data_IF_598575518766
#
_entry.id   IF_598575518766
#
_cell.length_a   1.000
_cell.length_b   1.000
_cell.length_c   1.000
_cell.angle_alpha   90.00
_cell.angle_beta   90.00
_cell.angle_gamma   90.00
#
_symmetry.space_group_name_H-M   'P 1'
#
loop_
_entity.id
_entity.type
_entity.pdbx_description
1 polymer ?
#
# COMPACT_ATOMS: atom_id res chain seq x y z
N UNK A 1 13.61 19.97 -45.88
CA UNK A 1 14.97 19.83 -45.27
C UNK A 1 15.09 20.78 -43.66
N UNK A 2 14.82 20.21 -42.66
CA UNK A 2 15.43 20.77 -41.21
C UNK A 2 15.10 19.33 -40.57
N UNK A 3 16.39 19.12 -39.77
CA UNK A 3 16.62 18.09 -39.09
C UNK A 3 15.96 17.84 -37.99
N UNK A 4 14.75 16.40 -37.68
CA UNK A 4 14.90 16.21 -36.74
C UNK A 4 15.61 15.88 -35.33
N UNK A 5 15.58 16.44 -33.94
CA UNK A 5 16.26 16.17 -32.47
C UNK A 5 15.74 15.05 -31.98
N UNK A 6 15.97 14.56 -31.83
CA UNK A 6 15.40 13.32 -31.09
C UNK A 6 15.53 13.08 -29.54
N UNK A 7 15.25 13.82 -28.29
CA UNK A 7 15.32 13.57 -27.21
C UNK A 7 14.53 12.98 -26.69
N UNK A 8 15.68 11.91 -26.01
CA UNK A 8 15.12 10.77 -25.11
C UNK A 8 15.00 11.22 -24.14
N UNK A 9 14.26 11.24 -23.17
CA UNK A 9 14.64 11.28 -21.75
C UNK A 9 15.03 10.27 -21.06
N UNK A 10 16.09 9.48 -20.41
CA UNK A 10 16.23 8.85 -19.38
C UNK A 10 16.02 9.36 -18.24
N UNK A 11 15.09 8.29 -17.45
CA UNK A 11 14.88 8.88 -15.98
C UNK A 11 15.84 8.14 -15.13
N UNK A 12 16.96 8.97 -14.13
CA UNK A 12 17.63 8.45 -13.40
C UNK A 12 17.68 9.40 -12.58
N UNK A 13 16.73 9.18 -11.52
CA UNK A 13 17.18 9.92 -10.35
C UNK A 13 17.89 10.19 -9.87
N UNK A 14 18.98 11.28 -10.08
CA UNK A 14 20.17 11.62 -9.04
C UNK A 14 20.25 12.37 -7.91
N UNK A 15 20.35 12.12 -6.92
CA UNK A 15 20.26 13.42 -5.96
C UNK A 15 21.75 14.17 -5.71
N UNK A 16 21.92 15.61 -5.81
CA UNK A 16 23.26 15.92 -5.50
C UNK A 16 24.27 15.64 -4.13
N UNK A 17 24.91 15.45 -4.33
CA UNK A 17 26.00 15.12 -3.38
C UNK A 17 27.39 14.65 -2.61
N UNK A 18 27.32 13.56 -3.28
CA UNK A 18 28.33 12.29 -3.29
C UNK A 18 28.94 11.77 -3.64
N UNK A 19 30.24 12.26 -4.19
CA UNK A 19 31.33 11.41 -4.72
C UNK A 19 31.14 10.09 -4.47
N UNK A 20 31.33 8.62 -5.36
CA UNK A 20 31.79 7.65 -4.93
C UNK A 20 33.49 7.42 -5.38
N UNK A 21 33.81 6.49 -4.07
CA UNK A 21 35.21 6.21 -4.33
C UNK A 21 35.55 5.70 -5.28
N UNK A 22 36.23 5.51 -5.78
CA UNK A 22 37.54 5.07 -7.21
C UNK A 22 37.62 3.46 -6.90
N UNK A 23 36.46 2.53 -7.16
CA UNK A 23 36.70 0.94 -7.49
C UNK A 23 37.00 0.19 -8.43
N UNK A 24 37.97 0.20 -8.97
CA UNK A 24 38.82 -0.53 -10.54
C UNK A 24 37.78 -2.03 -10.40
N UNK A 25 36.53 -1.67 -10.73
CA UNK A 25 36.37 -3.55 -11.33
C UNK A 25 37.28 -4.17 -12.45
N UNK A 26 38.21 -5.23 -12.05
CA UNK A 26 38.22 -6.42 -13.43
C UNK A 26 36.71 -7.07 -13.62
N UNK A 27 36.88 -6.97 -15.03
CA UNK A 27 35.52 -7.72 -15.85
C UNK A 27 36.49 -8.80 -15.94
N UNK A 28 35.46 -10.13 -14.90
CA UNK A 28 35.64 -11.10 -15.49
C UNK A 28 34.35 -11.46 -16.28
N UNK A 29 34.73 -12.68 -17.66
CA UNK A 29 33.36 -13.14 -18.21
C UNK A 29 33.70 -14.33 -17.95
N UNK A 30 32.36 -14.53 -17.45
CA UNK A 30 31.83 -16.22 -17.27
C UNK A 30 31.56 -16.98 -18.73
N UNK A 31 32.70 -17.97 -18.82
CA UNK A 31 32.51 -18.96 -20.05
C UNK A 31 31.60 -19.98 -19.82
N UNK A 32 30.63 -19.88 -20.30
CA UNK A 32 29.16 -20.82 -20.65
C UNK A 32 29.53 -22.06 -21.79
N UNK A 33 30.17 -22.17 -22.00
CA UNK A 33 30.84 -23.58 -22.49
C UNK A 33 31.28 -24.74 -21.34
N UNK A 34 31.58 -24.57 -20.55
CA UNK A 34 31.39 -25.45 -19.45
C UNK A 34 30.44 -26.09 -18.60
N UNK A 35 28.97 -26.42 -19.48
CA UNK A 35 28.13 -26.90 -18.59
C UNK A 35 27.63 -28.33 -19.10
N UNK A 36 28.22 -29.40 -18.55
CA UNK A 36 28.51 -30.63 -19.09
C UNK A 36 27.61 -31.13 -19.11
N UNK A 37 27.27 -32.63 -19.97
CA UNK A 37 26.23 -33.35 -20.47
C UNK A 37 25.52 -34.13 -19.17
N UNK A 38 24.07 -33.74 -18.40
CA UNK A 38 22.67 -34.21 -18.43
C UNK A 38 21.95 -35.18 -19.20
N UNK A 39 22.07 -36.08 -18.77
CA UNK A 39 21.62 -37.65 -18.93
C UNK A 39 20.08 -37.44 -19.00
N UNK A 40 19.48 -37.22 -20.29
CA UNK A 40 17.80 -37.52 -20.22
C UNK A 40 17.45 -38.75 -19.69
N UNK A 41 16.50 -39.28 -18.92
CA UNK A 41 15.77 -40.46 -18.41
C UNK A 41 14.97 -40.52 -19.79
N UNK A 42 14.96 -42.29 -20.38
CA UNK A 42 13.87 -43.00 -21.04
C UNK A 42 12.65 -42.70 -21.09
N UNK A 43 11.58 -42.53 -21.66
CA UNK A 43 10.29 -42.55 -21.64
C UNK A 43 10.08 -44.30 -22.60
N UNK A 44 9.26 -45.20 -21.46
CA UNK A 44 8.42 -46.07 -22.05
C UNK A 44 6.72 -45.82 -22.91
N UNK A 45 7.10 -46.78 -24.09
CA UNK A 45 6.10 -46.78 -24.93
C UNK A 45 4.91 -47.24 -24.41
N UNK A 46 4.12 -46.47 -25.90
CA UNK A 46 2.32 -46.68 -26.36
C UNK A 46 1.58 -47.35 -25.50
N UNK A 47 0.13 -46.52 -25.43
CA UNK A 47 -1.00 -47.45 -25.43
C UNK A 47 -1.97 -46.29 -26.30
N UNK A 48 -2.44 -47.02 -27.82
CA UNK A 48 -2.96 -46.48 -28.71
C UNK A 48 -4.40 -46.37 -28.80
N UNK A 49 -4.85 -45.35 -28.01
CA UNK A 49 -6.41 -44.53 -28.46
C UNK A 49 -6.94 -43.67 -29.50
N UNK A 50 -7.23 -43.95 -30.59
CA UNK A 50 -7.51 -43.43 -31.54
C UNK A 50 -9.16 -42.58 -30.57
N UNK A 51 -8.77 -41.01 -31.29
CA UNK A 51 -10.04 -40.08 -31.34
C UNK A 51 -9.35 -39.10 -32.16
N UNK A 52 -10.74 -39.03 -33.37
CA UNK A 52 -10.80 -38.20 -34.26
C UNK A 52 -10.38 -36.98 -34.20
N UNK A 53 -9.36 -36.65 -35.08
CA UNK A 53 -9.41 -35.14 -35.46
C UNK A 53 -9.96 -34.29 -36.08
N UNK A 54 -10.88 -33.23 -35.48
CA UNK A 54 -12.43 -32.51 -35.57
C UNK A 54 -11.57 -31.17 -35.78
N UNK A 55 -11.43 -30.80 -37.15
CA UNK A 55 -11.09 -28.99 -37.34
C UNK A 55 -11.86 -28.43 -36.38
N UNK A 56 -11.45 -27.53 -36.24
CA UNK A 56 -12.25 -26.23 -35.58
C UNK A 56 -11.49 -24.91 -34.87
N UNK A 57 -10.61 -24.80 -36.15
CA UNK A 57 -9.08 -23.13 -36.09
C UNK A 57 -10.54 -22.53 -36.64
N UNK A 58 -11.52 -22.21 -35.86
CA UNK A 58 -12.74 -21.18 -36.34
C UNK A 58 -11.44 -19.97 -35.26
N UNK A 59 -11.43 -18.99 -36.42
CA UNK A 59 -10.76 -17.63 -36.15
C UNK A 59 -11.83 -17.44 -35.38
N UNK A 60 -11.67 -16.87 -34.67
CA UNK A 60 -12.79 -15.99 -33.55
C UNK A 60 -12.64 -14.34 -34.84
N UNK A 61 -13.65 -14.43 -35.26
CA UNK A 61 -14.08 -13.36 -36.77
C UNK A 61 -14.10 -12.46 -35.51
N UNK A 62 -13.75 -11.57 -34.85
CA UNK A 62 -14.17 -10.48 -34.35
C UNK A 62 -15.09 -9.77 -35.25
N UNK A 63 -16.28 -9.44 -34.97
CA UNK A 63 -17.48 -8.40 -35.90
C UNK A 63 -16.81 -7.81 -35.90
N UNK A 64 -16.57 -6.87 -37.33
CA UNK A 64 -16.08 -5.81 -37.36
C UNK A 64 -17.49 -4.62 -37.05
N UNK A 65 -17.39 -4.28 -35.83
CA UNK A 65 -18.93 -3.34 -35.47
C UNK A 65 -18.39 -2.47 -35.90
N UNK A 66 -19.20 -1.71 -36.73
CA UNK A 66 -19.03 -0.46 -37.28
C UNK A 66 -20.00 0.17 -36.27
N UNK A 67 -19.32 0.94 -34.99
CA UNK A 67 -20.05 1.92 -34.68
C UNK A 67 -18.76 2.25 -34.27
N UNK A 68 -17.93 3.64 -34.95
CA UNK A 68 -16.94 4.46 -34.37
C UNK A 68 -17.28 5.31 -33.28
N UNK A 69 -17.23 4.02 -32.09
CA UNK A 69 -16.82 4.73 -30.24
C UNK A 69 -15.56 5.35 -30.33
N UNK A 70 -15.55 6.68 -30.98
CA UNK A 70 -14.39 7.38 -30.75
C UNK A 70 -13.68 7.88 -30.01
N UNK A 71 -13.45 7.02 -28.95
CA UNK A 71 -12.71 6.74 -28.22
C UNK A 71 -11.47 8.32 -28.05
N UNK A 72 -11.79 9.43 -27.12
CA UNK A 72 -10.55 10.10 -27.01
C UNK A 72 -9.21 9.72 -27.73
N UNK A 73 -8.54 10.50 -27.99
CA UNK A 73 -7.42 10.36 -28.65
C UNK A 73 -6.27 10.02 -27.88
N UNK A 74 -6.34 10.93 -26.78
CA UNK A 74 -5.52 11.35 -25.38
C UNK A 74 -5.61 10.00 -24.64
N UNK A 75 -6.97 9.19 -24.67
CA UNK A 75 -7.09 8.33 -23.60
C UNK A 75 -6.53 6.97 -24.75
N UNK A 76 -6.82 6.75 -25.93
CA UNK A 76 -6.20 5.75 -26.70
C UNK A 76 -4.30 5.73 -26.53
N UNK A 77 -3.92 6.91 -26.23
CA UNK A 77 -2.52 7.27 -25.87
C UNK A 77 -1.92 7.22 -24.87
N UNK A 78 -2.72 7.52 -23.75
CA UNK A 78 -2.59 7.24 -22.52
C UNK A 78 -3.08 5.70 -22.18
N UNK A 79 -3.60 5.18 -22.71
CA UNK A 79 -3.60 3.65 -22.25
C UNK A 79 -2.62 2.81 -22.73
N UNK A 80 -2.45 3.31 -24.06
CA UNK A 80 -1.17 2.33 -24.30
C UNK A 80 0.19 2.58 -24.04
N UNK A 81 0.33 3.67 -23.48
CA UNK A 81 1.41 4.02 -22.92
C UNK A 81 1.49 3.62 -21.24
N UNK A 82 0.86 2.78 -21.00
CA UNK A 82 -0.07 2.33 -19.40
C UNK A 82 0.21 3.26 -18.36
N UNK A 83 -0.54 4.61 -18.90
CA UNK A 83 -0.21 5.31 -17.83
C UNK A 83 -1.72 5.62 -17.00
N UNK A 84 -3.07 4.99 -18.21
CA UNK A 84 -4.49 4.37 -17.10
C UNK A 84 -4.22 2.90 -16.67
N UNK A 85 -4.98 2.92 -15.85
CA UNK A 85 -5.20 1.42 -15.30
C UNK A 85 -6.18 0.70 -15.72
N UNK A 86 -6.52 -0.48 -16.26
CA UNK A 86 -7.11 -0.83 -17.39
C UNK A 86 -8.73 -1.07 -16.79
N UNK A 87 -9.23 -0.80 -15.52
CA UNK A 87 -10.36 -1.05 -14.99
C UNK A 87 -11.14 0.31 -15.80
N UNK A 88 -10.23 1.52 -16.15
CA UNK A 88 -10.84 2.99 -16.98
C UNK A 88 -11.48 2.11 -18.10
N UNK A 89 -11.38 1.27 -19.20
CA UNK A 89 -12.07 0.43 -20.20
C UNK A 89 -12.94 0.04 -19.76
N UNK A 90 -13.41 -0.60 -18.44
CA UNK A 90 -14.64 -0.99 -18.00
C UNK A 90 -15.46 0.09 -17.73
N UNK A 91 -14.79 1.06 -16.77
CA UNK A 91 -15.95 2.32 -16.62
C UNK A 91 -16.53 3.52 -17.80
N UNK A 92 -15.32 3.12 -19.22
CA UNK A 92 -15.84 3.98 -20.27
C UNK A 92 -17.09 3.46 -21.27
N UNK A 93 -16.47 1.82 -21.29
CA UNK A 93 -17.46 1.26 -22.01
C UNK A 93 -18.94 0.79 -21.40
N UNK A 94 -18.66 0.28 -20.61
CA UNK A 94 -19.40 -0.91 -19.54
C UNK A 94 -20.28 -0.10 -18.56
N UNK A 95 -19.98 1.07 -18.11
CA UNK A 95 -20.38 2.02 -16.87
C UNK A 95 -20.49 1.20 -16.06
N UNK A 96 -19.16 0.18 -15.85
CA UNK A 96 -19.20 -0.83 -14.79
C UNK A 96 -17.55 -0.72 -14.04
N UNK A 97 -17.72 -0.45 -12.78
CA UNK A 97 -15.86 -1.06 -11.72
C UNK A 97 -16.11 -2.31 -11.27
N UNK A 98 -15.29 -2.82 -11.78
CA UNK A 98 -15.07 -4.18 -11.07
C UNK A 98 -14.16 -3.80 -9.40
N UNK A 99 -14.62 -4.13 -8.21
CA UNK A 99 -13.94 -3.41 -7.20
C UNK A 99 -13.10 -5.10 -6.94
N UNK A 100 -11.63 -4.72 -7.03
CA UNK A 100 -10.65 -6.09 -6.85
C UNK A 100 -11.40 -7.01 -5.66
N UNK A 101 -11.25 -8.06 -5.02
CA UNK A 101 -11.63 -9.02 -4.41
C UNK A 101 -10.07 -8.74 -2.82
N UNK A 102 -10.84 -8.67 -1.76
CA UNK A 102 -10.06 -8.24 -0.53
C UNK A 102 -10.74 -8.77 0.32
N UNK A 103 -10.05 -9.11 1.47
CA UNK A 103 -10.05 -9.88 2.82
C UNK A 103 -11.32 -8.28 3.57
N UNK A 104 -12.23 -8.87 3.56
CA UNK A 104 -13.00 -7.88 4.55
C UNK A 104 -14.30 -8.49 5.33
N UNK A 105 -14.86 -7.65 6.33
CA UNK A 105 -15.80 -7.71 6.84
C UNK A 105 -17.12 -8.53 6.10
N UNK A 106 -17.66 -9.56 6.47
CA UNK A 106 -18.80 -9.81 5.84
C UNK A 106 -20.38 -8.93 6.01
N UNK A 107 -20.54 -8.93 7.61
CA UNK A 107 -21.12 -7.93 7.85
C UNK A 107 -21.31 -6.20 7.33
N UNK A 108 -20.05 -6.00 7.17
CA UNK A 108 -19.70 -4.30 7.11
C UNK A 108 -20.48 -4.03 5.39
N UNK A 109 -20.56 -3.28 5.34
CA UNK A 109 -20.36 -2.43 4.25
C UNK A 109 -19.18 -2.95 3.02
N UNK A 110 -19.39 -2.67 1.45
CA UNK A 110 -18.37 -3.25 0.74
C UNK A 110 -17.08 -1.86 1.19
N UNK A 111 -15.66 -2.26 1.11
CA UNK A 111 -14.81 -1.38 1.87
C UNK A 111 -14.44 -0.45 0.66
N UNK A 112 -15.01 -0.65 -0.56
CA UNK A 112 -15.17 0.25 -1.62
C UNK A 112 -15.96 1.12 -1.81
N UNK A 113 -16.82 1.19 -1.12
CA UNK A 113 -18.18 2.39 -0.80
C UNK A 113 -17.26 3.59 -0.42
N UNK A 114 -16.59 3.40 0.88
CA UNK A 114 -15.73 4.65 1.13
C UNK A 114 -15.13 5.56 -0.59
N UNK A 115 -15.04 4.79 -1.44
CA UNK A 115 -13.90 5.82 -2.18
C UNK A 115 -15.07 5.54 -3.46
N UNK A 116 -16.41 5.69 -3.37
CA UNK A 116 -17.38 5.78 -4.08
C UNK A 116 -17.73 7.49 -4.76
N UNK A 117 -17.22 8.69 -3.72
CA UNK A 117 -17.50 9.31 -4.30
C UNK A 117 -16.16 10.31 -5.57
N UNK A 118 -14.46 9.43 -5.32
CA UNK A 118 -13.80 9.27 -6.15
C UNK A 118 -13.95 8.64 -7.13
N UNK A 119 -14.64 7.51 -7.18
CA UNK A 119 -15.02 6.51 -8.42
C UNK A 119 -16.05 7.15 -9.14
N UNK A 120 -16.83 7.85 -8.60
CA UNK A 120 -17.74 8.22 -9.39
C UNK A 120 -17.48 9.94 -10.31
N UNK A 121 -16.54 10.62 -9.97
CA UNK A 121 -15.86 11.34 -10.10
C UNK A 121 -14.94 10.93 -10.91
N UNK A 122 -14.16 9.92 -11.52
CA UNK A 122 -13.61 9.27 -12.56
C UNK A 122 -14.38 9.15 -13.74
N UNK A 123 -15.80 8.65 -13.42
CA UNK A 123 -16.59 7.98 -14.38
C UNK A 123 -17.09 9.07 -14.48
N UNK A 124 -17.22 10.34 -14.39
CA UNK A 124 -18.06 11.73 -14.97
C UNK A 124 -16.73 12.27 -15.84
N UNK A 125 -15.26 12.48 -15.35
CA UNK A 125 -14.32 12.82 -15.94
C UNK A 125 -14.03 11.99 -17.33
N UNK A 126 -14.23 10.84 -17.38
CA UNK A 126 -13.71 9.95 -17.80
C UNK A 126 -15.09 9.87 -19.44
N UNK A 127 -16.03 9.85 -18.98
CA UNK A 127 -17.19 9.68 -20.19
C UNK A 127 -17.92 11.01 -20.12
N UNK A 128 -18.23 12.67 -19.51
CA UNK A 128 -19.11 13.58 -19.37
C UNK A 128 -20.37 12.93 -18.85
N UNK A 129 -21.12 11.52 -18.70
CA UNK A 129 -22.21 11.46 -18.38
C UNK A 129 -22.06 11.60 -17.20
N UNK A 130 -23.46 12.11 -16.79
CA UNK A 130 -23.91 12.08 -15.05
C UNK A 130 -24.88 10.84 -14.67
N UNK A 131 -25.04 9.44 -15.80
CA UNK A 131 -25.59 8.51 -15.65
C UNK A 131 -25.51 7.89 -14.28
N UNK A 132 -26.00 6.59 -13.62
CA UNK A 132 -25.45 5.84 -12.90
C UNK A 132 -24.48 4.83 -13.34
N UNK A 133 -23.13 4.69 -12.67
CA UNK A 133 -21.59 3.78 -12.80
C UNK A 133 -22.19 2.28 -11.58
N UNK A 134 -22.02 1.23 -11.86
CA UNK A 134 -22.38 0.20 -11.16
C UNK A 134 -20.62 -0.31 -10.64
N UNK A 135 -20.64 -0.27 -9.34
CA UNK A 135 -19.76 -1.37 -8.60
C UNK A 135 -20.41 -2.70 -8.89
N UNK A 136 -19.42 -3.85 -9.29
CA UNK A 136 -19.46 -5.12 -9.06
C UNK A 136 -18.44 -5.52 -7.85
N UNK A 137 -19.11 -5.92 -7.20
CA UNK A 137 -18.17 -6.28 -5.98
C UNK A 137 -18.71 -7.38 -4.09
N UNK A 138 -18.47 -7.15 -3.48
CA UNK A 138 -19.51 -7.98 -2.83
C UNK A 138 -20.75 -7.20 -1.96
N UNK A 139 -21.63 -7.88 -2.11
CA UNK A 139 -22.81 -7.38 -1.33
C UNK A 139 -23.02 -8.43 -0.23
N UNK A 140 -23.15 -8.42 1.00
CA UNK A 140 -23.36 -9.41 2.02
C UNK A 140 -21.97 -10.23 1.87
N UNK A 141 -22.90 -11.90 1.85
CA UNK A 141 -22.06 -12.65 1.67
C UNK A 141 -21.14 -13.25 -0.01
N UNK A 142 -22.18 -12.57 -0.44
CA UNK A 142 -22.17 -12.81 -2.25
C UNK A 142 -21.86 -11.63 -3.02
N UNK A 143 -20.55 -12.32 -4.64
CA UNK A 143 -20.83 -10.74 -5.28
C UNK A 143 -22.05 -10.52 -5.92
N UNK A 144 -22.15 -9.21 -6.22
CA UNK A 144 -23.55 -8.68 -6.45
C UNK A 144 -22.75 -6.80 -6.99
N UNK A 145 -24.33 -6.47 -7.48
CA UNK A 145 -23.78 -4.89 -8.12
C UNK A 145 -24.24 -4.36 -7.32
N UNK A 146 -23.47 -2.92 -7.05
CA UNK A 146 -23.91 -1.96 -6.40
C UNK A 146 -24.04 -0.40 -6.85
N UNK A 147 -25.12 0.22 -7.03
CA UNK A 147 -24.98 1.54 -7.53
C UNK A 147 -24.07 2.47 -6.66
N UNK A 148 -23.08 3.05 -7.88
CA UNK A 148 -22.22 4.50 -7.19
C UNK A 148 -23.21 5.19 -7.41
N UNK A 149 -23.28 6.17 -6.17
CA UNK A 149 -23.70 7.67 -6.50
C UNK A 149 -23.22 8.69 -7.47
N UNK A 150 -24.34 9.43 -8.13
CA UNK A 150 -23.53 10.51 -9.09
C UNK A 150 -23.06 11.58 -8.81
N UNK A 151 -21.93 11.67 -9.51
CA UNK A 151 -21.36 13.01 -9.36
C UNK A 151 -21.93 14.52 -9.75
N UNK A 152 -22.41 15.25 -9.11
CA UNK A 152 -23.32 15.98 -9.45
C UNK A 152 -22.91 17.41 -9.98
N UNK A 153 -21.23 18.17 -9.11
CA UNK A 153 -20.24 19.10 -8.90
C UNK A 153 -20.26 18.86 -10.41
N UNK A 154 -19.74 20.30 -11.15
CA UNK A 154 -19.29 20.34 -12.68
C UNK A 154 -17.77 19.91 -12.31
N UNK A 155 -17.43 18.79 -13.59
CA UNK A 155 -15.73 18.11 -13.36
C UNK A 155 -15.52 18.65 -15.02
N UNK A 156 -14.21 18.78 -15.25
CA UNK A 156 -13.89 18.70 -16.83
C UNK A 156 -13.85 17.80 -17.30
N UNK A 157 -13.45 17.58 -18.30
CA UNK A 157 -13.74 16.44 -19.90
C UNK A 157 -12.13 16.17 -19.72
N UNK A 158 -11.70 14.76 -20.35
CA UNK A 158 -10.66 14.75 -20.11
C UNK A 158 -10.22 15.59 -21.51
N UNK A 159 -10.33 16.13 -22.49
CA UNK A 159 -9.76 17.07 -23.54
C UNK A 159 -9.68 18.00 -22.76
N UNK A 160 -10.31 19.09 -21.80
CA UNK A 160 -10.47 19.84 -21.00
C UNK A 160 -9.44 19.95 -20.20
N UNK A 161 -8.98 19.13 -19.45
CA UNK A 161 -7.69 18.35 -18.78
C UNK A 161 -6.30 18.75 -19.47
N UNK A 162 -6.32 18.18 -20.80
CA UNK A 162 -5.14 18.49 -21.38
C UNK A 162 -4.19 19.68 -21.78
N UNK A 163 -5.29 21.04 -21.27
CA UNK A 163 -5.09 22.25 -21.60
C UNK A 163 -5.05 22.89 -20.43
N UNK A 164 -5.56 22.59 -19.11
CA UNK A 164 -5.03 22.71 -18.23
C UNK A 164 -4.24 22.70 -17.54
N UNK A 165 -3.49 23.97 -16.48
CA UNK A 165 -2.37 23.85 -16.01
C UNK A 165 -2.50 23.13 -14.65
N UNK A 166 -0.87 23.63 -14.18
CA UNK A 166 -0.68 22.49 -13.30
C UNK A 166 -1.53 22.94 -11.82
N UNK A 167 -2.13 24.04 -11.90
CA UNK A 167 -2.56 24.87 -10.53
C UNK A 167 -4.00 24.26 -10.67
N UNK A 168 -4.98 24.69 -11.79
CA UNK A 168 -6.19 24.13 -12.08
C UNK A 168 -6.37 22.71 -11.60
N UNK A 169 -5.80 21.67 -12.21
CA UNK A 169 -5.46 20.30 -11.98
C UNK A 169 -5.30 20.32 -10.28
N UNK A 170 -4.57 20.73 -9.87
CA UNK A 170 -4.54 20.76 -8.20
C UNK A 170 -6.04 20.93 -7.49
N UNK A 171 -6.62 22.20 -8.13
CA UNK A 171 -7.82 22.53 -7.37
C UNK A 171 -9.66 21.27 -8.35
N UNK A 172 -8.67 21.26 -9.11
CA UNK A 172 -10.03 19.80 -9.68
C UNK A 172 -9.99 18.60 -8.44
N UNK A 173 -8.63 18.20 -8.15
CA UNK A 173 -8.25 17.27 -7.32
C UNK A 173 -8.87 17.51 -5.76
N UNK A 174 -8.46 18.42 -5.02
CA UNK A 174 -8.66 19.31 -4.05
C UNK A 174 -10.64 19.28 -4.40
N UNK A 175 -11.02 19.84 -4.94
CA UNK A 175 -12.45 19.59 -5.27
C UNK A 175 -13.00 18.73 -4.92
N UNK A 176 -12.51 17.16 -5.60
CA UNK A 176 -13.30 15.86 -5.82
C UNK A 176 -13.12 15.33 -4.46
N UNK A 177 -11.88 15.61 -3.50
CA UNK A 177 -11.58 15.43 -2.35
C UNK A 177 -12.75 16.05 -1.45
N UNK A 178 -13.52 16.84 -1.88
CA UNK A 178 -14.21 18.02 -0.98
C UNK A 178 -13.28 18.74 0.41
N UNK A 179 -11.87 19.02 -0.57
CA UNK A 179 -10.56 19.68 0.55
C UNK A 179 -10.88 20.67 0.39
N UNK A 180 -10.27 21.66 1.52
CA UNK A 180 -9.86 23.48 0.85
C UNK A 180 -8.95 23.33 0.28
N UNK A 181 -8.74 24.47 -0.16
CA UNK A 181 -7.74 24.81 -1.13
C UNK A 181 -6.42 24.43 0.01
N UNK A 182 -6.64 25.72 0.53
CA UNK A 182 -5.76 25.97 1.85
C UNK A 182 -4.81 24.46 2.52
N UNK A 183 -5.71 23.71 2.12
CA UNK A 183 -4.88 22.23 2.82
C UNK A 183 -3.40 21.71 1.90
N UNK A 184 -3.37 22.58 0.84
CA UNK A 184 -2.10 22.79 0.68
C UNK A 184 -0.89 23.30 1.37
N UNK A 185 -1.63 24.22 2.08
CA UNK A 185 -0.21 24.29 2.74
C UNK A 185 0.45 23.46 3.83
N UNK A 186 -0.68 23.10 4.46
CA UNK A 186 -0.44 21.48 5.46
C UNK A 186 0.33 20.69 4.74
N UNK A 187 0.62 20.24 3.50
CA UNK A 187 1.02 19.07 3.02
C UNK A 187 2.13 19.84 2.34
N UNK A 188 2.89 21.06 2.64
CA UNK A 188 4.07 21.63 2.39
C UNK A 188 5.13 21.35 3.17
N UNK A 189 4.74 20.92 4.19
CA UNK A 189 5.29 20.27 5.71
C UNK A 189 5.84 18.95 5.51
N UNK A 190 5.52 18.78 4.31
CA UNK A 190 5.40 17.08 4.54
C UNK A 190 6.37 16.72 2.55
N UNK A 191 7.28 15.73 2.73
CA UNK A 191 7.48 14.98 1.33
C UNK A 191 6.84 15.30 0.34
N UNK A 192 6.87 15.60 -1.17
CA UNK A 192 6.09 15.40 -2.54
C UNK A 192 5.85 14.18 -2.34
N UNK A 193 7.07 13.45 -2.56
CA UNK A 193 6.43 11.65 -2.74
C UNK A 193 5.60 11.22 -1.12
N UNK A 194 4.95 11.97 -0.50
CA UNK A 194 3.93 11.71 0.63
C UNK A 194 3.00 12.19 0.86
N UNK A 195 2.67 13.37 -0.82
CA UNK A 195 1.31 14.48 -0.44
C UNK A 195 0.11 13.46 -0.74
N UNK A 196 0.14 12.07 -1.70
CA UNK A 196 -0.70 11.10 -2.18
C UNK A 196 -1.42 10.50 -0.81
N UNK A 197 -0.44 10.09 -0.24
CA UNK A 197 -0.61 9.35 1.21
C UNK A 197 -1.14 10.09 2.43
N UNK A 198 -0.93 11.30 2.44
CA UNK A 198 -1.38 11.89 3.74
C UNK A 198 -2.80 12.65 2.94
N UNK A 199 -3.04 13.04 2.02
CA UNK A 199 -4.52 12.81 1.57
C UNK A 199 -5.38 11.56 1.65
N UNK A 200 -5.08 10.63 1.13
CA UNK A 200 -5.33 9.12 1.95
C UNK A 200 -5.75 9.34 3.48
N UNK A 201 -5.28 9.61 4.17
CA UNK A 201 -5.05 9.52 5.75
C UNK A 201 -6.27 10.34 5.92
N UNK A 202 -6.11 11.89 5.45
CA UNK A 202 -6.68 12.90 5.52
C UNK A 202 -8.65 12.28 5.00
N UNK A 203 -8.30 12.08 3.63
CA UNK A 203 -9.70 11.80 2.94
C UNK A 203 -10.50 10.49 4.38
N UNK A 204 -9.84 9.75 5.09
CA UNK A 204 -10.00 8.14 5.81
C UNK A 204 -10.54 8.83 6.52
N UNK A 205 -9.95 9.83 7.25
CA UNK A 205 -10.11 10.11 8.66
C UNK A 205 -11.36 10.86 8.59
N UNK A 206 -12.11 11.92 7.19
CA UNK A 206 -13.16 12.28 7.07
C UNK A 206 -14.44 11.46 6.55
N UNK A 207 -14.43 10.11 5.91
CA UNK A 207 -14.66 9.17 5.67
C UNK A 207 -14.99 7.78 6.54
N UNK A 208 -13.94 7.29 6.79
CA UNK A 208 -13.95 5.70 7.39
C UNK A 208 -13.59 5.57 9.22
N UNK A 209 -13.91 6.97 9.45
CA UNK A 209 -13.13 6.95 11.00
C UNK A 209 -12.28 6.15 11.59
N UNK A 210 -11.19 6.35 10.18
CA UNK A 210 -9.97 5.63 10.92
C UNK A 210 -9.51 5.69 12.05
N UNK A 211 -9.41 4.47 13.25
CA UNK A 211 -9.13 4.52 14.54
C UNK A 211 -7.28 5.12 14.68
N UNK A 212 -6.61 5.83 15.46
CA UNK A 212 -6.09 6.38 15.70
C UNK A 212 -4.76 5.12 16.19
N UNK A 213 -4.91 3.96 16.73
CA UNK A 213 -4.04 2.54 16.36
C UNK A 213 -3.89 2.41 14.56
N UNK A 214 -4.54 2.96 14.27
CA UNK A 214 -4.25 2.18 12.23
C UNK A 214 -3.78 3.72 12.07
N UNK A 215 -3.97 4.43 12.16
CA UNK A 215 -3.32 5.75 11.93
C UNK A 215 -1.33 6.00 12.51
N UNK A 216 -1.70 5.72 13.46
CA UNK A 216 -0.16 5.28 14.30
C UNK A 216 0.45 4.40 13.25
N UNK A 217 -0.20 2.97 12.89
CA UNK A 217 0.28 2.08 12.47
C UNK A 217 0.82 2.49 10.54
N UNK A 218 0.25 2.89 10.30
CA UNK A 218 -0.02 3.56 9.08
C UNK A 218 1.43 4.28 8.46
N UNK A 219 1.64 5.44 9.66
CA UNK A 219 2.61 6.58 10.21
C UNK A 219 3.76 6.03 9.66
N UNK A 220 4.10 4.73 11.11
CA UNK A 220 5.02 3.91 10.89
C UNK A 220 5.32 2.90 10.07
N UNK A 221 4.74 2.45 9.31
CA UNK A 221 4.96 1.71 8.21
C UNK A 221 5.75 2.42 7.18
N UNK A 222 4.96 3.50 6.66
CA UNK A 222 5.55 4.66 5.82
C UNK A 222 7.10 5.20 6.04
N UNK A 223 6.82 5.47 7.56
CA UNK A 223 8.83 5.73 7.62
C UNK A 223 9.38 4.46 7.42
N UNK A 224 9.10 3.27 8.29
CA UNK A 224 10.13 2.36 8.06
C UNK A 224 10.55 2.06 6.39
N UNK A 225 9.59 1.88 5.46
CA UNK A 225 9.28 1.36 4.04
C UNK A 225 10.32 2.42 3.14
N UNK A 226 10.03 4.12 3.64
CA UNK A 226 10.41 4.74 2.75
C UNK A 226 11.84 5.89 3.40
N UNK A 227 12.18 5.41 4.32
CA UNK A 227 13.56 5.67 4.98
C UNK A 227 14.40 4.42 5.81
N UNK A 228 13.74 4.24 6.75
CA UNK A 228 14.46 3.30 7.75
C UNK A 228 14.70 1.58 6.92
N UNK A 229 14.13 0.96 5.91
CA UNK A 229 14.79 -0.19 4.77
C UNK A 229 15.73 0.88 3.95
N UNK A 230 16.26 1.72 3.59
CA UNK A 230 17.11 2.44 3.04
C UNK A 230 18.16 2.47 3.92
N UNK A 231 18.36 2.84 4.96
CA UNK A 231 19.37 2.60 5.78
C UNK A 231 20.13 1.45 6.60
N UNK A 232 19.00 0.62 6.51
CA UNK A 232 19.31 -0.92 7.46
C UNK A 232 19.25 -2.01 6.33
N UNK A 233 19.06 -1.63 5.21
CA UNK A 233 18.49 -2.71 4.24
C UNK A 233 17.48 -3.43 4.11
N UNK A 234 16.56 -3.75 3.03
CA UNK A 234 15.10 -4.21 2.83
C UNK A 234 15.70 -6.10 3.98
N UNK A 235 15.40 -5.98 4.91
CA UNK A 235 15.69 -7.39 5.58
C UNK A 235 14.38 -7.70 6.79
N UNK A 236 13.74 -8.69 6.79
CA UNK A 236 12.60 -9.10 7.50
C UNK A 236 12.88 -10.26 8.56
N UNK A 237 13.67 -11.03 8.22
CA UNK A 237 14.06 -12.50 8.99
C UNK A 237 15.05 -11.75 10.40
N UNK A 238 14.74 -11.81 11.66
CA UNK A 238 14.87 -11.48 13.05
C UNK A 238 16.59 -11.88 13.15
N UNK A 239 16.39 -13.27 12.56
CA UNK A 239 18.14 -14.27 12.03
C UNK A 239 19.02 -13.35 11.24
N UNK A 240 18.61 -13.28 10.10
CA UNK A 240 19.54 -12.15 9.21
C UNK A 240 19.98 -10.64 9.85
N UNK A 241 18.80 -9.81 10.43
CA UNK A 241 18.74 -8.57 10.83
C UNK A 241 20.03 -8.73 11.68
N UNK A 242 19.69 -9.55 12.88
CA UNK A 242 20.93 -9.84 14.24
C UNK A 242 21.79 -10.22 13.14
N UNK A 243 22.03 -11.21 12.55
CA UNK A 243 23.31 -11.38 11.99
C UNK A 243 24.04 -10.22 11.49
N UNK A 244 23.38 -9.24 10.42
CA UNK A 244 24.48 -8.00 10.38
C UNK A 244 24.35 -6.75 10.93
N UNK A 245 23.71 -6.53 12.10
CA UNK A 245 23.61 -5.62 13.05
C UNK A 245 24.10 -5.77 14.17
N UNK A 246 23.99 -7.10 15.05
CA UNK A 246 24.43 -7.63 16.39
C UNK A 246 25.52 -6.47 17.01
N UNK A 247 26.59 -6.12 16.46
CA UNK A 247 27.45 -5.38 16.53
C UNK A 247 27.42 -3.81 16.95
N UNK A 248 25.85 -3.04 16.29
CA UNK A 248 25.73 -2.02 15.97
C UNK A 248 24.97 -1.58 17.35
N UNK A 249 23.89 -2.53 17.51
CA UNK A 249 23.35 -2.72 18.81
C UNK A 249 23.93 -2.86 20.08
N UNK A 250 24.94 -3.50 19.92
CA UNK A 250 25.63 -3.55 21.57
C UNK A 250 26.31 -2.37 21.91
N UNK A 251 26.69 -1.40 20.59
CA UNK A 251 27.51 -0.20 21.16
C UNK A 251 26.65 0.83 22.31
N UNK A 252 27.43 1.71 23.21
CA UNK A 252 26.80 2.05 24.54
C UNK A 252 25.93 3.29 23.28
N UNK A 253 24.71 3.48 23.85
CA UNK A 253 23.73 4.58 23.19
C UNK A 253 24.75 5.83 24.36
N UNK A 254 25.62 6.80 23.27
CA UNK A 254 26.26 7.99 23.82
C UNK A 254 24.94 8.56 24.00
N UNK A 255 25.24 9.86 25.19
CA UNK A 255 23.81 10.65 25.20
C UNK A 255 23.84 11.45 24.14
N UNK A 256 23.40 11.21 23.36
CA UNK A 256 22.93 11.98 22.05
C UNK A 256 21.89 13.02 23.05
N UNK A 257 22.07 14.21 23.22
CA UNK A 257 21.46 15.69 23.33
C UNK A 257 21.01 16.36 22.26
N UNK A 258 19.77 15.60 21.59
CA UNK A 258 18.94 16.39 20.68
C UNK A 258 18.34 17.57 20.87
N UNK A 259 19.42 18.43 21.04
CA UNK A 259 18.84 19.33 20.84
C UNK A 259 18.27 20.45 18.99
N UNK A 260 17.23 19.86 18.50
CA UNK A 260 16.36 20.19 17.07
C UNK A 260 15.01 19.90 17.50
N UNK A 261 14.28 21.55 17.10
CA UNK A 261 12.94 21.20 16.74
C UNK A 261 12.84 21.74 15.19
N UNK A 262 12.68 20.41 14.67
CA UNK A 262 12.30 20.55 13.69
C UNK A 262 10.74 21.08 13.29
N UNK A 263 10.39 22.09 12.88
CA UNK A 263 9.09 22.71 12.39
C UNK A 263 8.40 21.50 11.25
N UNK A 264 9.80 21.08 10.56
CA UNK A 264 9.07 20.60 8.79
C UNK A 264 9.87 19.08 8.82
N UNK A 265 8.54 17.74 8.66
CA UNK A 265 8.69 16.34 8.74
C UNK A 265 9.89 16.35 7.63
N UNK A 266 9.81 17.02 6.65
CA UNK A 266 10.84 17.16 5.70
C UNK A 266 12.24 16.62 6.17
N UNK A 267 12.26 18.06 6.96
CA UNK A 267 13.69 17.96 7.55
C UNK A 267 14.29 16.91 8.84
N UNK A 268 13.00 16.58 9.51
CA UNK A 268 12.96 15.18 10.32
C UNK A 268 13.74 14.20 9.73
N UNK A 269 12.55 13.53 8.44
CA UNK A 269 13.15 12.59 7.53
C UNK A 269 14.42 12.65 7.26
N UNK A 270 14.96 13.70 6.89
CA UNK A 270 16.10 13.46 6.31
C UNK A 270 17.69 13.25 7.47
N UNK A 271 16.99 14.01 8.52
CA UNK A 271 18.05 13.84 10.20
C UNK A 271 18.13 12.32 10.15
N UNK A 272 17.18 11.22 10.04
CA UNK A 272 17.16 10.18 10.79
C UNK A 272 18.77 9.78 10.88
N UNK A 273 18.96 9.22 11.50
CA UNK A 273 20.57 8.45 12.35
C UNK A 273 20.29 6.86 11.78
N UNK A 274 21.33 6.71 10.76
CA UNK A 274 21.63 4.87 10.78
C UNK A 274 21.65 4.29 11.99
N UNK A 275 21.78 4.51 12.96
CA UNK A 275 21.70 3.35 14.48
C UNK A 275 20.46 3.79 14.71
N UNK A 276 19.46 4.93 14.54
CA UNK A 276 18.42 5.00 14.97
C UNK A 276 17.61 4.05 13.98
N UNK A 277 17.81 4.17 13.01
CA UNK A 277 17.03 3.35 11.82
C UNK A 277 17.34 1.78 12.72
N UNK A 278 18.38 1.28 12.65
CA UNK A 278 18.93 -0.07 13.15
C UNK A 278 17.49 -0.56 14.59
N UNK A 279 18.09 0.56 15.43
CA UNK A 279 17.69 0.33 16.85
C UNK A 279 15.99 0.26 16.50
N UNK A 280 15.45 1.36 16.20
CA UNK A 280 14.24 1.18 15.49
C UNK A 280 13.45 -0.33 14.41
N UNK A 281 14.43 -0.16 14.01
CA UNK A 281 13.69 -1.61 13.27
C UNK A 281 14.29 -2.99 13.95
N UNK A 282 15.17 -2.66 15.00
CA UNK A 282 14.78 -3.76 15.89
C UNK A 282 13.56 -4.36 17.06
N UNK A 283 12.82 -3.28 17.15
CA UNK A 283 12.11 -2.72 17.97
C UNK A 283 10.78 -3.20 17.03
N UNK A 284 10.68 -3.05 16.09
CA UNK A 284 9.83 -3.08 15.27
C UNK A 284 9.57 -4.71 14.15
N UNK A 285 10.68 -4.92 14.26
CA UNK A 285 10.76 -6.35 13.17
C UNK A 285 9.68 -7.50 13.13
N UNK A 286 9.39 -7.73 14.78
CA UNK A 286 8.52 -8.38 14.91
C UNK A 286 7.07 -8.72 14.35
N UNK A 287 6.73 -7.63 13.78
CA UNK A 287 5.44 -7.39 13.33
C UNK A 287 5.47 -7.49 12.00
N UNK A 288 6.30 -7.85 11.15
CA UNK A 288 6.27 -8.25 9.88
C UNK A 288 5.92 -9.40 9.40
N UNK A 289 6.11 -9.86 10.31
CA UNK A 289 5.66 -11.94 10.67
C UNK A 289 4.10 -11.92 11.10
N UNK A 290 3.63 -13.13 10.13
CA UNK A 290 2.55 -13.24 10.32
C UNK A 290 2.63 -13.49 12.17
N UNK A 291 1.65 -13.42 12.94
CA UNK A 291 1.35 -14.05 13.70
C UNK A 291 0.75 -15.97 14.27
N UNK A 292 1.68 -16.36 14.69
CA UNK A 292 1.57 -17.41 14.77
C UNK A 292 0.42 -18.20 15.37
N UNK A 293 -0.24 -17.22 16.51
CA UNK A 293 -1.77 -17.54 16.79
C UNK A 293 -3.07 -17.50 15.82
N UNK A 294 -3.02 -16.43 14.54
CA UNK A 294 -3.70 -16.14 14.00
C UNK A 294 -3.59 -17.27 12.91
N UNK A 295 -2.13 -17.86 12.42
CA UNK A 295 -1.72 -18.80 11.61
C UNK A 295 -2.21 -19.68 12.30
N UNK A 296 -2.00 -20.42 13.16
CA UNK A 296 -2.97 -21.30 13.56
C UNK A 296 -4.88 -21.78 14.03
N UNK A 297 -5.40 -20.61 13.94
CA UNK A 297 -6.61 -20.10 13.98
C UNK A 297 -7.13 -18.96 13.97
N UNK A 298 -8.18 -19.05 12.81
CA UNK A 298 -9.33 -18.00 12.24
C UNK A 298 -9.92 -16.97 13.19
N UNK A 299 -9.87 -17.88 14.47
CA UNK A 299 -10.72 -17.16 15.08
C UNK A 299 -9.76 -15.43 16.02
N UNK A 300 -9.01 -15.69 15.56
CA UNK A 300 -7.67 -15.04 16.25
C UNK A 300 -7.65 -13.68 15.04
N UNK A 301 -8.25 -14.06 14.08
CA UNK A 301 -7.86 -12.88 12.71
C UNK A 301 -8.77 -11.61 12.91
N UNK A 302 -8.57 -10.90 13.27
CA UNK A 302 -9.37 -9.89 13.50
C UNK A 302 -10.26 -9.16 12.03
N UNK A 303 -11.30 -9.02 11.40
CA UNK A 303 -11.85 -9.22 10.48
C UNK A 303 -12.08 -7.64 10.03
N UNK A 304 -12.42 -7.18 11.05
CA UNK A 304 -12.57 -5.37 11.24
C UNK A 304 -11.86 -4.69 11.30
N UNK A 305 -10.51 -4.79 12.34
CA UNK A 305 -9.32 -4.00 11.72
C UNK A 305 -8.69 -4.28 10.20
N UNK A 306 -9.21 -5.79 9.98
CA UNK A 306 -8.23 -5.74 8.08
C UNK A 306 -9.23 -5.11 6.96
N UNK A 307 -10.88 -5.07 7.21
CA UNK A 307 -11.53 -4.63 6.52
C UNK A 307 -10.69 -2.69 6.75
N UNK A 308 -10.93 -2.10 7.52
CA UNK A 308 -10.27 -0.61 7.84
C UNK A 308 -9.02 -0.92 7.44
N UNK A 309 -8.24 -1.51 6.90
CA UNK A 309 -7.10 -1.77 5.73
C UNK A 309 -7.59 -1.63 4.47
N UNK A 310 -8.59 -2.62 4.67
CA UNK A 310 -9.02 -2.62 2.86
C UNK A 310 -9.54 -1.47 2.80
N UNK A 311 -10.58 -0.14 3.46
CA UNK A 311 -11.17 0.81 3.14
C UNK A 311 -10.02 2.11 2.61
N UNK A 312 -8.81 2.13 3.83
CA UNK A 312 -7.95 2.32 3.22
C UNK A 312 -6.62 2.71 2.00
N UNK A 313 -6.90 0.80 1.63
CA UNK A 313 -6.09 0.65 0.41
C UNK A 313 -7.17 1.03 -0.50
N UNK A 314 -8.39 1.03 -0.65
CA UNK A 314 -9.02 1.22 -1.57
C UNK A 314 -9.06 3.17 -2.01
N UNK A 315 -8.89 3.57 -0.96
CA UNK A 315 -8.92 5.50 -0.83
C UNK A 315 -7.57 5.28 -1.68
N UNK A 316 -6.17 4.84 -1.38
CA UNK A 316 -5.10 5.13 -1.55
C UNK A 316 -4.77 4.65 -3.39
N UNK A 317 -5.60 3.73 -3.53
CA UNK A 317 -5.71 3.25 -4.99
C UNK A 317 -6.19 4.52 -5.97
N UNK A 318 -7.77 5.04 -5.54
CA UNK A 318 -8.46 5.20 -6.20
C UNK A 318 -7.78 6.86 -6.14
N UNK A 319 -7.13 7.16 -5.35
CA UNK A 319 -6.36 8.63 -5.44
C UNK A 319 -5.23 8.83 -6.48
N UNK A 320 -4.36 7.14 -6.20
CA UNK A 320 -3.50 7.22 -7.59
C UNK A 320 -4.40 7.10 -8.98
N UNK A 321 -5.75 6.67 -8.96
CA UNK A 321 -5.93 6.60 -10.02
C UNK A 321 -6.30 7.92 -10.39
N UNK A 322 -7.40 8.63 -9.33
CA UNK A 322 -7.60 10.09 -10.28
C UNK A 322 -6.22 11.00 -10.29
N UNK A 323 -5.05 10.77 -9.43
CA UNK A 323 -4.02 11.82 -10.02
C UNK A 323 -3.19 11.09 -11.23
N UNK A 324 -3.70 10.10 -11.61
CA UNK A 324 -2.86 9.52 -13.07
C UNK A 324 -4.19 10.10 -14.11
N UNK A 325 -5.31 10.43 -13.79
CA UNK A 325 -6.50 10.84 -14.58
C UNK A 325 -5.90 12.55 -14.93
N UNK A 326 -5.81 13.24 -14.00
CA UNK A 326 -5.79 14.82 -13.98
C UNK A 326 -4.21 14.98 -14.30
N UNK A 327 -3.52 13.92 -14.80
CA UNK A 327 -1.82 14.31 -15.35
C UNK A 327 -1.27 14.59 -14.30
N UNK A 328 -1.17 13.92 -13.22
CA UNK A 328 -0.10 13.54 -12.17
C UNK A 328 0.21 15.15 -11.20
N UNK A 329 -1.36 15.91 -11.03
CA UNK A 329 -0.81 17.04 -10.05
C UNK A 329 -0.07 16.97 -8.68
N UNK A 330 -0.04 15.67 -8.35
CA UNK A 330 1.26 15.18 -6.97
C UNK A 330 1.40 14.14 -7.51
N UNK A 331 3.20 13.96 -7.10
CA UNK A 331 4.03 13.20 -7.70
C UNK A 331 3.31 11.36 -7.02
N UNK A 332 3.63 10.35 -8.06
CA UNK A 332 3.35 9.52 -7.89
C UNK A 332 3.90 8.20 -6.53
N UNK A 333 3.27 6.95 -6.74
CA UNK A 333 3.91 6.47 -5.27
C UNK A 333 4.05 4.93 -6.21
N UNK A 334 4.99 4.83 -5.29
CA UNK A 334 4.68 2.79 -5.21
C UNK A 334 4.05 2.41 -3.94
N UNK A 335 3.13 1.56 -4.51
CA UNK A 335 2.42 0.55 -3.27
C UNK A 335 3.24 0.60 -2.47
N UNK A 336 4.04 -0.80 -2.55
CA UNK A 336 5.44 -1.01 -2.11
C UNK A 336 6.12 -0.46 -1.18
N UNK A 337 6.58 0.73 -1.55
CA UNK A 337 6.63 1.66 -0.80
C UNK A 337 6.06 1.98 0.36
N UNK A 338 4.37 2.03 0.23
CA UNK A 338 4.18 2.94 1.34
C UNK A 338 3.01 1.76 2.43
N UNK A 339 3.12 1.09 2.11
CA UNK A 339 2.19 0.33 2.92
C UNK A 339 2.76 -1.53 2.95
N UNK A 340 2.47 -2.07 4.36
CA UNK A 340 3.14 -3.76 4.47
C UNK A 340 1.72 -3.62 5.30
N UNK A 341 0.85 -4.91 4.65
CA UNK A 341 -0.49 -4.96 5.40
C UNK A 341 -0.42 -5.89 6.70
N UNK A 342 0.53 -6.64 6.54
CA UNK A 342 1.11 -7.56 7.82
C UNK A 342 1.36 -6.87 9.15
N UNK A 343 2.24 -5.98 8.88
CA UNK A 343 2.89 -4.82 9.62
C UNK A 343 2.10 -4.09 9.99
N UNK A 344 1.06 -3.22 9.58
CA UNK A 344 0.03 -2.52 10.06
C UNK A 344 -1.07 -3.31 10.56
N UNK A 345 -1.70 -4.19 9.99
CA UNK A 345 -1.96 -5.16 10.93
C UNK A 345 -2.16 -5.36 12.50
N UNK A 346 -0.98 -6.19 12.29
CA UNK A 346 0.04 -6.73 13.64
C UNK A 346 0.29 -5.37 14.45
N UNK A 347 0.97 -4.34 13.86
CA UNK A 347 0.69 -3.35 14.81
C UNK A 347 -0.17 -2.38 15.26
N UNK A 348 -1.47 -2.31 14.29
CA UNK A 348 -2.60 -1.89 15.01
C UNK A 348 -3.23 -3.03 16.08
N UNK A 349 -3.09 -4.27 15.92
CA UNK A 349 -3.73 -4.54 16.96
C UNK A 349 -2.64 -4.81 18.44
N UNK A 350 -1.15 -4.45 17.92
CA UNK A 350 -0.66 -4.03 19.39
C UNK A 350 -0.88 -2.55 19.78
N UNK A 351 -0.68 -1.95 19.10
CA UNK A 351 -1.34 -0.26 19.75
C UNK A 351 -2.89 -0.48 20.23
N UNK A 352 -4.10 -0.92 20.08
CA UNK A 352 -5.38 -1.27 20.01
C UNK A 352 -5.24 -1.22 21.96
N UNK A 353 -4.20 -2.56 22.07
CA UNK A 353 -4.37 -2.84 23.48
C UNK A 353 -3.68 -1.87 24.95
N UNK A 354 -3.48 -0.59 24.23
CA UNK A 354 -2.64 0.73 25.07
C UNK A 354 -3.29 1.54 25.43
N UNK A 355 -3.44 1.68 26.82
CA UNK A 355 -4.18 3.41 26.70
C UNK A 355 -3.62 4.69 26.63
N UNK A 356 -2.63 4.58 26.31
CA UNK A 356 -1.76 5.89 26.15
C UNK A 356 -0.87 5.35 24.78
N UNK A 357 -0.70 5.56 23.65
CA UNK A 357 -0.69 5.09 22.27
C UNK A 357 0.99 5.88 22.64
N UNK A 358 1.16 7.13 22.91
CA UNK A 358 2.14 7.84 22.71
C UNK A 358 3.37 7.09 23.75
N UNK A 359 2.73 7.35 24.99
CA UNK A 359 3.75 6.66 26.23
C UNK A 359 4.41 5.53 25.57
N UNK A 360 3.02 4.31 25.15
CA UNK A 360 4.02 3.55 24.77
C UNK A 360 4.59 3.32 23.49
N UNK A 361 5.07 4.47 22.70
CA UNK A 361 6.17 4.64 21.16
C UNK A 361 7.24 5.19 22.29
N UNK A 362 6.81 6.01 23.00
CA UNK A 362 8.10 6.45 23.44
C UNK A 362 8.88 5.26 24.32
N UNK A 363 8.20 4.70 24.96
CA UNK A 363 8.93 3.18 25.89
C UNK A 363 9.83 2.26 24.79
N UNK A 364 9.23 2.25 23.28
CA UNK A 364 9.30 1.07 22.19
C UNK A 364 10.29 1.73 21.54
N UNK A 365 10.30 3.21 21.36
CA UNK A 365 11.52 3.92 20.48
C UNK A 365 12.37 4.21 21.45
N UNK A 366 12.51 4.45 22.59
CA UNK A 366 13.35 5.26 23.60
C UNK A 366 14.74 5.09 22.75
N UNK A 367 15.36 3.81 22.14
CA UNK A 367 16.73 4.28 21.53
C UNK A 367 16.85 4.37 20.35
N UNK A 368 15.76 5.26 19.70
CA UNK A 368 15.75 5.58 18.39
C UNK A 368 14.93 6.85 18.38
N UNK A 369 15.67 7.92 19.07
CA UNK A 369 15.08 9.34 19.78
C UNK A 369 15.04 10.32 17.97
N UNK A 370 15.57 10.60 17.22
CA UNK A 370 15.52 10.56 15.86
C UNK A 370 13.81 10.17 15.28
N UNK A 371 14.05 8.80 15.54
CA UNK A 371 12.57 8.36 14.60
C UNK A 371 11.21 8.80 15.36
N UNK A 372 11.60 8.32 16.88
CA UNK A 372 10.77 8.81 17.85
C UNK A 372 10.04 10.53 17.07
N UNK A 373 11.28 11.12 17.39
CA UNK A 373 10.62 12.69 17.31
C UNK A 373 10.25 12.92 15.60
N UNK A 374 10.39 12.09 14.98
CA UNK A 374 10.30 12.26 13.47
C UNK A 374 8.40 11.75 13.39
N UNK A 375 8.33 10.79 14.20
CA UNK A 375 6.89 10.17 14.38
C UNK A 375 5.98 11.53 15.26
N UNK A 376 6.72 11.77 16.08
CA UNK A 376 6.02 12.94 16.99
C UNK A 376 5.47 14.22 16.25
N UNK A 377 6.58 14.41 15.37
CA UNK A 377 6.02 15.97 14.72
C UNK A 377 4.81 15.42 13.42
N UNK A 378 5.58 14.47 12.58
CA UNK A 378 4.34 13.91 11.27
C UNK A 378 2.94 13.50 12.05
N UNK A 379 2.75 13.12 13.61
CA UNK A 379 1.47 13.00 14.41
C UNK A 379 0.56 13.75 14.38
N UNK A 380 1.16 15.16 15.09
CA UNK A 380 1.29 16.21 15.76
C UNK A 380 0.67 17.09 14.24
N UNK A 381 1.22 17.49 13.05
CA UNK A 381 0.83 17.47 12.07
C UNK A 381 -0.08 17.16 11.46
N UNK A 382 -0.85 16.16 11.45
CA UNK A 382 -2.05 15.01 11.67
C UNK A 382 -3.46 15.05 12.37
N UNK A 383 -3.01 15.62 13.65
CA UNK A 383 -3.66 15.74 14.45
C UNK A 383 -4.52 16.95 14.71
N UNK A 384 -3.22 18.15 13.92
CA UNK A 384 -3.79 19.55 14.13
C UNK A 384 -4.98 19.79 12.58
N UNK A 385 -5.18 19.10 11.43
CA UNK A 385 -5.79 19.19 10.52
C UNK A 385 -7.32 17.95 10.47
N UNK A 386 -6.90 17.21 11.51
CA UNK A 386 -8.12 16.10 12.24
C UNK A 386 -8.82 16.92 13.15
N UNK A 387 -10.02 17.27 12.19
CA UNK A 387 -11.10 17.69 13.03
C UNK A 387 -11.79 16.70 14.25
N UNK A 388 -11.59 15.94 14.77
CA UNK A 388 -11.74 15.32 15.62
C UNK A 388 -10.67 15.22 17.37
N UNK A 389 -11.66 15.90 18.25
CA UNK A 389 -11.59 15.72 19.41
C UNK A 389 -11.46 14.30 19.84
N UNK A 390 -11.01 13.30 19.43
CA UNK A 390 -10.90 12.43 20.27
C UNK A 390 -9.98 12.04 21.40
N UNK A 391 -9.80 11.98 22.62
CA UNK A 391 -8.82 11.56 23.23
C UNK A 391 -8.67 10.40 22.97
N UNK A 392 -7.09 10.32 22.82
CA UNK A 392 -6.32 9.04 22.77
C UNK A 392 -6.21 8.35 23.50
N UNK A 393 -7.10 7.85 24.52
CA UNK A 393 -7.57 7.19 26.05
C UNK A 393 -8.42 6.21 25.51
N UNK A 394 -7.76 5.08 24.87
CA UNK A 394 -8.44 3.37 24.92
C UNK A 394 -9.12 3.53 26.48
N UNK A 395 -10.91 2.35 26.28
CA UNK A 395 -11.06 2.27 27.66
C UNK A 395 -10.11 1.36 28.10
N UNK A 396 -10.29 1.78 29.59
CA UNK A 396 -8.94 0.86 30.19
C UNK A 396 -9.50 -1.00 30.15
N UNK A 397 -8.68 -1.72 30.05
CA UNK A 397 -8.86 -3.14 29.44
C UNK A 397 -9.72 -3.46 30.87
N UNK A 398 -11.12 -4.08 30.51
CA UNK A 398 -11.77 -4.74 31.95
C UNK A 398 -11.27 -5.98 32.52
N UNK A 399 -10.69 -5.47 33.46
CA UNK A 399 -9.77 -6.41 34.57
C UNK A 399 -10.84 -7.85 34.63
N UNK A 400 -10.65 -8.92 33.84
CA UNK A 400 -11.17 -10.10 34.43
C UNK A 400 -10.91 -10.53 35.53
N UNK A 401 -12.14 -10.51 35.88
CA UNK A 401 -12.16 -11.10 37.54
C UNK A 401 -11.95 -12.42 37.56
N UNK A 402 -10.58 -13.01 38.14
CA UNK A 402 -9.82 -14.27 37.82
C UNK A 402 -11.02 -15.06 39.05
N UNK A 403 -11.81 -15.97 37.83
CA UNK A 403 -12.65 -17.13 38.49
C UNK A 403 -11.83 -17.84 39.38
N UNK A 404 -12.16 -17.70 40.76
CA UNK A 404 -11.33 -18.58 41.79
C UNK A 404 -11.00 -20.00 40.88
N UNK A 405 -10.08 -20.87 40.47
CA UNK A 405 -10.24 -22.23 39.70
C UNK A 405 -10.24 -22.93 40.70
N UNK A 406 -11.37 -23.78 41.10
CA UNK A 406 -11.36 -24.92 42.31
C UNK A 406 -10.82 -25.88 41.18
N UNK A 407 -9.71 -26.37 42.14
CA UNK A 407 -8.95 -27.74 42.02
C UNK A 407 -9.48 -29.29 41.26
N UNK A 408 -9.40 -29.31 39.58
CA UNK A 408 -9.85 -30.63 39.21
C UNK A 408 -8.24 -30.83 38.47
N UNK A 409 -7.97 -32.30 39.63
CA UNK A 409 -6.70 -32.87 39.19
C UNK A 409 -7.09 -33.66 37.69
N UNK A 410 -5.84 -33.53 36.64
CA UNK A 410 -6.27 -33.93 35.30
C UNK A 410 -4.63 -34.18 35.14
N UNK A 411 -4.86 -35.42 34.62
CA UNK A 411 -3.67 -36.55 34.03
C UNK A 411 -3.10 -35.91 33.22
N UNK A 412 -1.69 -35.97 32.39
CA UNK A 412 -1.06 -35.74 31.31
C UNK A 412 -1.20 -36.50 30.16
N UNK A 413 -1.86 -36.17 29.28
CA UNK A 413 -1.67 -37.30 27.73
C UNK A 413 -0.57 -36.19 26.92
N UNK A 414 0.03 -37.22 26.50
CA UNK A 414 1.82 -36.97 25.60
C UNK A 414 0.99 -37.06 23.94
N UNK A 415 0.90 -35.85 23.82
CA UNK A 415 1.54 -36.38 21.84
C UNK A 415 2.15 -35.10 21.26
N UNK A 416 2.78 -35.17 20.51
CA UNK A 416 3.92 -35.33 19.52
C UNK A 416 3.69 -34.25 18.39
N UNK A 417 4.01 -33.09 18.19
CA UNK A 417 4.22 -32.15 17.31
C UNK A 417 4.51 -32.83 15.81
N UNK A 418 4.19 -32.88 14.73
CA UNK A 418 4.45 -33.39 13.73
C UNK A 418 4.39 -32.12 12.38
N UNK A 419 4.89 -31.15 12.06
CA UNK A 419 5.37 -30.13 11.80
C UNK A 419 5.68 -30.43 10.03
N UNK A 420 4.31 -30.43 9.37
CA UNK A 420 4.13 -30.19 7.68
C UNK A 420 4.48 -29.01 7.15
N UNK A 421 5.43 -28.87 6.25
CA UNK A 421 5.19 -27.43 5.65
C UNK A 421 4.67 -27.71 4.57
N UNK A 422 3.63 -26.89 4.32
CA UNK A 422 2.50 -26.52 3.62
C UNK A 422 2.88 -25.39 2.89
N UNK A 423 3.30 -25.38 1.48
CA UNK A 423 3.30 -24.33 0.63
C UNK A 423 2.41 -23.36 0.47
N UNK A 424 3.07 -21.82 0.90
CA UNK A 424 2.21 -20.69 1.14
C UNK A 424 1.37 -20.67 -0.18
N UNK A 425 -0.07 -20.49 -0.27
CA UNK A 425 -0.94 -20.34 -1.15
C UNK A 425 -0.58 -18.86 -1.66
N UNK A 426 -0.03 -18.51 -2.77
CA UNK A 426 -0.11 -16.79 -3.49
C UNK A 426 -1.72 -16.67 -3.96
N UNK A 427 -2.17 -15.80 -3.65
CA UNK A 427 -3.25 -15.13 -4.71
C UNK A 427 -2.88 -14.44 -5.49
N UNK A 428 -2.74 -14.70 -6.78
CA UNK A 428 -2.00 -13.85 -8.52
C UNK A 428 -2.98 -13.21 -8.58
N UNK A 429 -3.96 -12.79 -7.80
CA UNK A 429 -4.76 -11.39 -8.61
C UNK A 429 -5.17 -10.19 -7.54
N UNK A 430 -4.13 -10.86 -6.47
CA UNK A 430 -3.92 -9.63 -5.29
C UNK A 430 -3.08 -8.84 -5.49
N UNK A 431 -2.77 -7.75 -6.12
CA UNK A 431 -1.44 -6.83 -5.65
C UNK A 431 -0.79 -6.20 -4.72
N UNK A 432 -1.55 -6.46 -4.02
CA UNK A 432 -0.88 -6.46 -2.27
C UNK A 432 -0.18 -7.72 -1.96
N UNK A 433 -0.44 -8.94 -2.66
CA UNK A 433 0.45 -10.30 -1.88
C UNK A 433 1.58 -10.58 -2.33
N UNK A 434 2.09 -9.93 -3.08
CA UNK A 434 3.53 -9.88 -3.88
C UNK A 434 4.57 -9.89 -2.82
N UNK A 435 4.69 -9.91 -1.60
CA UNK A 435 5.40 -10.02 -0.99
C UNK A 435 5.91 -11.22 -0.60
N UNK A 436 7.02 -11.66 -1.46
CA UNK A 436 7.62 -12.50 -0.93
C UNK A 436 8.36 -12.56 -0.05
N UNK A 437 8.46 -13.23 1.33
CA UNK A 437 9.36 -13.21 2.44
C UNK A 437 10.62 -13.69 2.16
#
# INVERSE_FOLDING_TARGET
MVPEDHLQVSYRAVLPGISPPDVKSKEECIDFDKLGDIEEPSEPEEDNEKHSESDCDQEIIFPEDQEDSTLPTVFKENFRKCLYPPCFMDIFFRHKYYCIAQVEEVSAENAYIVSFDIIAAIFKILTGLCEGLSCVGRVGSKVGKMDVPTYHDPLPTLEEIETMDSEERLKVFFKILKLDYSFKTHLSSFPYSWHLYILAIKYAIDRSKLSWPLIYALIVSKIILSCIDYRTGFIRSVATFMKKHAAKLSMPLENRDMAIDPKDVSDCLNQLSTMDAIHCMNSLLQYFQKDQKVASSSKFFDRRSVHSISEFQSILLHLKYLNNLLKQPFHDFSVSSCLNCTFVYNFTANLSKRTNIETYLDGLLCKAPTVLNTLHVIINSIKEFSCVTVENTNPPPKKRKKKKKSTSTVIPDEHSNNDSEGEPWVDSNNKFSLLKS
#
